data_IF_594712896223
#
_entry.id   IF_594712896223
#
_cell.length_a   1.000
_cell.length_b   1.000
_cell.length_c   1.000
_cell.angle_alpha   90.00
_cell.angle_beta   90.00
_cell.angle_gamma   90.00
#
_symmetry.space_group_name_H-M   'P 1'
#
loop_
_entity.id
_entity.type
_entity.pdbx_description
1 polymer ?
#
# COMPACT_ATOMS: atom_id res chain seq x y z
N UNK A 1 -30.12 -10.12 37.34
CA UNK A 1 -29.13 -9.87 35.80
C UNK A 1 -27.60 -9.48 36.55
N UNK A 2 -26.66 -10.57 36.28
CA UNK A 2 -24.84 -10.70 36.73
C UNK A 2 -24.44 -9.33 36.17
N UNK A 3 -23.56 -8.60 37.26
CA UNK A 3 -23.12 -7.26 37.09
C UNK A 3 -21.98 -7.44 35.72
N UNK A 4 -21.41 -8.98 35.85
CA UNK A 4 -20.50 -9.18 34.84
C UNK A 4 -21.26 -9.18 33.20
N UNK A 5 -22.17 -9.54 33.58
CA UNK A 5 -22.91 -9.53 32.24
C UNK A 5 -23.68 -8.19 31.63
N UNK A 6 -24.04 -7.07 32.63
CA UNK A 6 -23.88 -5.81 32.63
C UNK A 6 -22.61 -4.97 31.97
N UNK A 7 -21.99 -5.22 32.27
CA UNK A 7 -20.38 -4.98 32.51
C UNK A 7 -19.65 -5.11 30.47
N UNK A 8 -19.98 -6.03 30.37
CA UNK A 8 -19.96 -6.87 29.04
C UNK A 8 -20.90 -6.43 28.13
N UNK A 9 -21.94 -6.30 28.03
CA UNK A 9 -23.29 -5.43 27.34
C UNK A 9 -22.97 -4.18 27.46
N UNK A 10 -22.23 -3.42 28.53
CA UNK A 10 -22.05 -1.86 28.43
C UNK A 10 -20.74 -1.32 27.75
N UNK A 11 -19.51 -2.92 27.73
CA UNK A 11 -18.79 -2.78 26.31
C UNK A 11 -18.98 -3.13 25.46
N UNK A 12 -19.77 -3.76 24.90
CA UNK A 12 -20.29 -4.28 23.88
C UNK A 12 -21.04 -3.35 23.09
N UNK A 13 -22.13 -2.41 23.92
CA UNK A 13 -22.89 -1.47 23.46
C UNK A 13 -21.68 -0.22 23.19
N UNK A 14 -20.58 0.16 23.98
CA UNK A 14 -19.54 1.17 23.71
C UNK A 14 -19.16 1.10 22.46
N UNK A 15 -18.02 -0.30 22.23
CA UNK A 15 -17.83 -0.99 21.07
C UNK A 15 -18.39 -0.99 19.65
N UNK A 16 -19.83 -1.16 19.96
CA UNK A 16 -20.82 -1.18 18.68
C UNK A 16 -21.18 0.36 18.55
N UNK A 17 -21.25 1.55 19.62
CA UNK A 17 -21.44 2.50 19.21
C UNK A 17 -19.90 3.18 18.91
N UNK A 18 -18.63 3.07 19.12
CA UNK A 18 -17.49 3.31 18.51
C UNK A 18 -17.43 3.17 17.18
N UNK A 19 -18.09 1.69 16.51
CA UNK A 19 -18.22 1.71 15.13
C UNK A 19 -19.47 2.23 14.46
N UNK A 20 -20.58 2.79 15.40
CA UNK A 20 -21.40 3.90 14.98
C UNK A 20 -21.50 5.25 14.76
N UNK A 21 -19.90 5.49 15.77
CA UNK A 21 -19.76 6.99 15.89
C UNK A 21 -19.28 7.36 14.50
N UNK A 22 -18.29 6.04 13.38
CA UNK A 22 -17.69 7.04 12.68
C UNK A 22 -16.49 7.52 12.64
N UNK A 23 -15.86 7.08 13.84
CA UNK A 23 -14.30 7.80 14.15
C UNK A 23 -14.12 6.34 13.00
N UNK A 24 -13.42 6.73 11.34
CA UNK A 24 -13.21 5.58 10.62
C UNK A 24 -11.77 5.52 10.91
N UNK A 25 -11.73 3.53 10.58
CA UNK A 25 -10.12 3.24 11.06
C UNK A 25 -9.24 4.06 10.10
N UNK A 26 -9.42 5.15 8.86
CA UNK A 26 -8.27 5.96 8.35
C UNK A 26 -8.11 7.07 9.32
N UNK A 27 -8.66 7.81 10.44
CA UNK A 27 -8.36 8.54 11.04
C UNK A 27 -7.66 7.88 12.36
N UNK A 28 -8.23 6.71 12.70
CA UNK A 28 -7.63 6.17 13.78
C UNK A 28 -5.92 5.73 13.03
N UNK A 29 -5.80 5.36 12.67
CA UNK A 29 -4.70 4.71 11.88
C UNK A 29 -3.72 5.75 11.35
N UNK A 30 -4.09 6.84 10.52
CA UNK A 30 -3.53 7.99 10.29
C UNK A 30 -2.94 8.76 11.96
N UNK A 31 -4.30 9.21 12.40
CA UNK A 31 -3.46 9.26 13.88
C UNK A 31 -2.20 9.02 14.30
N UNK A 32 -2.00 8.04 14.11
CA UNK A 32 -1.11 6.51 14.86
C UNK A 32 -0.04 6.41 13.82
N UNK A 33 0.03 7.11 12.87
CA UNK A 33 0.97 6.54 11.68
C UNK A 33 2.30 6.63 11.90
N UNK A 34 2.65 8.08 12.30
CA UNK A 34 4.11 7.56 12.97
C UNK A 34 4.70 6.58 14.05
N UNK A 35 3.94 5.97 14.77
CA UNK A 35 3.92 5.04 15.61
C UNK A 35 3.81 3.81 15.12
N UNK A 36 3.46 3.51 14.05
CA UNK A 36 2.61 2.11 13.26
C UNK A 36 3.87 1.86 12.31
N UNK A 37 4.61 3.21 11.87
CA UNK A 37 5.72 3.21 11.09
C UNK A 37 6.70 2.60 11.75
N UNK A 38 7.03 3.72 13.01
CA UNK A 38 8.34 2.85 13.72
C UNK A 38 8.20 1.79 14.47
N UNK A 39 7.11 1.05 14.43
CA UNK A 39 6.97 -0.32 15.23
C UNK A 39 6.88 -1.37 13.72
N UNK A 40 6.58 -0.57 12.57
CA UNK A 40 6.69 -1.55 11.42
C UNK A 40 8.33 -1.57 11.00
N UNK A 41 9.19 -0.52 11.18
CA UNK A 41 10.21 -0.58 11.03
C UNK A 41 11.03 -1.45 12.30
N UNK A 42 10.61 -1.54 13.24
CA UNK A 42 11.73 -1.92 14.26
C UNK A 42 11.58 -3.44 14.18
N UNK A 43 10.27 -4.34 13.25
CA UNK A 43 9.97 -5.65 13.07
C UNK A 43 11.27 -6.10 11.91
N UNK A 44 11.79 -4.92 11.43
CA UNK A 44 12.75 -5.54 10.64
C UNK A 44 14.07 -5.35 11.10
N UNK A 45 14.26 -4.58 11.91
CA UNK A 45 15.67 -3.86 12.00
C UNK A 45 16.25 -4.25 13.66
N UNK A 46 14.83 -4.42 14.68
CA UNK A 46 15.48 -4.45 16.09
C UNK A 46 15.83 -3.39 16.31
N UNK A 47 15.94 -2.03 16.40
CA UNK A 47 16.59 -0.78 17.16
C UNK A 47 16.81 -0.86 18.10
N UNK A 48 17.59 -0.24 18.55
CA UNK A 48 18.74 0.31 19.65
C UNK A 48 17.95 0.95 20.34
N UNK A 49 18.24 1.46 21.39
CA UNK A 49 17.32 2.56 21.93
C UNK A 49 17.66 4.14 21.38
N UNK A 50 18.84 4.24 21.41
CA UNK A 50 19.45 5.05 20.37
C UNK A 50 18.92 5.50 18.51
N UNK A 51 18.52 4.19 17.90
CA UNK A 51 18.27 4.09 16.76
C UNK A 51 16.27 4.54 16.98
N UNK A 52 15.81 3.87 17.59
CA UNK A 52 14.00 4.24 18.17
C UNK A 52 13.91 5.54 18.41
N UNK A 53 15.05 6.23 19.46
CA UNK A 53 14.66 7.93 19.58
C UNK A 53 14.65 8.18 18.26
N UNK A 54 16.00 8.71 17.73
CA UNK A 54 16.15 8.68 16.05
C UNK A 54 14.90 8.93 15.03
N UNK A 55 14.73 7.32 14.77
CA UNK A 55 13.29 7.11 14.25
C UNK A 55 12.24 7.99 14.57
N UNK A 56 11.62 8.05 15.72
CA UNK A 56 10.71 8.37 16.28
C UNK A 56 10.69 9.68 16.03
N UNK A 57 11.78 10.52 16.20
CA UNK A 57 11.66 12.06 15.86
C UNK A 57 11.65 12.03 14.60
N UNK A 58 12.32 11.52 13.39
CA UNK A 58 12.47 11.63 12.27
C UNK A 58 10.48 11.58 11.26
N UNK A 59 10.00 10.36 11.99
CA UNK A 59 8.75 10.17 11.73
C UNK A 59 7.73 10.87 12.43
N UNK A 60 7.91 11.71 13.64
CA UNK A 60 6.46 12.87 13.86
C UNK A 60 7.00 13.45 13.00
N UNK A 61 8.24 14.65 12.71
CA UNK A 61 8.69 15.38 11.50
C UNK A 61 7.99 14.95 10.29
N UNK A 62 8.42 14.02 9.37
CA UNK A 62 7.80 13.58 8.33
C UNK A 62 6.21 13.19 8.05
N UNK A 63 5.68 12.87 9.57
CA UNK A 63 3.85 13.03 9.46
C UNK A 63 3.54 13.84 9.82
N UNK A 64 3.68 15.05 10.33
CA UNK A 64 3.49 16.68 10.44
C UNK A 64 3.66 17.08 9.16
N UNK A 65 4.97 16.73 8.42
CA UNK A 65 4.63 17.43 6.45
C UNK A 65 3.78 17.03 6.11
N UNK A 66 3.79 15.33 5.87
CA UNK A 66 2.75 14.49 5.03
C UNK A 66 1.49 15.35 5.57
N UNK A 67 1.02 15.49 6.32
CA UNK A 67 0.01 15.91 6.99
C UNK A 67 -0.20 17.33 6.49
N UNK A 68 0.14 18.31 6.54
CA UNK A 68 0.00 19.65 6.21
C UNK A 68 0.08 19.67 4.65
N UNK A 69 0.98 18.81 3.89
CA UNK A 69 1.63 19.24 2.17
C UNK A 69 0.64 17.87 1.52
N UNK A 70 0.56 17.03 2.25
CA UNK A 70 0.10 15.74 0.74
C UNK A 70 -1.08 15.61 0.95
N UNK A 71 -1.29 15.36 2.26
CA UNK A 71 -3.41 15.18 2.30
C UNK A 71 -4.01 16.11 1.37
N UNK A 72 -3.87 17.13 1.61
CA UNK A 72 -5.30 18.43 0.69
C UNK A 72 -4.82 17.48 -0.65
N UNK A 73 -3.47 17.36 -1.25
CA UNK A 73 -3.15 16.90 -2.94
C UNK A 73 -4.19 15.31 -2.72
N UNK A 74 -4.25 14.38 -1.93
CA UNK A 74 -4.68 13.46 -1.44
C UNK A 74 -6.15 13.28 -2.03
N UNK A 75 -6.54 14.41 -1.41
CA UNK A 75 -8.05 14.78 -1.41
C UNK A 75 -8.59 15.16 -3.10
N UNK A 76 -7.45 15.82 -3.89
CA UNK A 76 -8.00 16.17 -4.85
C UNK A 76 -7.25 14.44 -5.90
N UNK A 77 -6.77 13.68 -5.37
CA UNK A 77 -6.63 12.31 -6.21
C UNK A 77 -7.93 11.60 -5.95
N UNK A 78 -8.20 11.73 -4.68
CA UNK A 78 -9.83 11.10 -4.44
C UNK A 78 -10.77 11.61 -4.89
N UNK A 79 -10.99 12.71 -5.43
CA UNK A 79 -12.23 13.51 -6.09
C UNK A 79 -12.20 12.89 -7.54
N UNK A 80 -10.52 13.44 -7.97
CA UNK A 80 -10.61 12.62 -9.63
C UNK A 80 -11.08 11.36 -9.41
N UNK A 81 -10.37 9.82 -8.90
CA UNK A 81 -10.85 8.44 -8.60
C UNK A 81 -12.38 8.15 -8.49
N UNK A 82 -13.03 9.05 -7.54
CA UNK A 82 -14.80 9.21 -7.43
C UNK A 82 -15.30 9.67 -8.92
N UNK A 83 -14.87 10.87 -9.76
CA UNK A 83 -15.02 11.13 -11.23
C UNK A 83 -15.13 10.00 -11.65
N UNK A 84 -14.60 9.53 -11.75
CA UNK A 84 -14.14 8.56 -12.69
C UNK A 84 -14.95 6.62 -12.19
N UNK A 85 -14.21 6.21 -11.09
CA UNK A 85 -15.36 5.41 -10.64
C UNK A 85 -16.94 5.27 -10.76
N UNK A 86 -17.48 6.42 -10.33
CA UNK A 86 -18.76 6.91 -10.50
C UNK A 86 -19.43 7.32 -11.66
N UNK A 87 -18.78 7.72 -12.67
CA UNK A 87 -18.93 7.75 -14.18
C UNK A 87 -18.54 7.19 -15.30
N UNK A 88 -17.58 7.10 -16.05
CA UNK A 88 -17.02 6.34 -16.94
C UNK A 88 -15.56 5.99 -16.87
N UNK A 89 -14.72 4.86 -16.11
CA UNK A 89 -13.51 4.70 -16.26
C UNK A 89 -12.70 3.75 -17.29
N UNK A 90 -11.44 4.08 -17.94
CA UNK A 90 -11.18 3.41 -19.04
C UNK A 90 -9.96 3.15 -18.54
N UNK A 91 -9.61 2.03 -19.62
CA UNK A 91 -7.89 1.70 -18.76
C UNK A 91 -6.91 2.53 -18.62
N UNK A 92 -6.73 3.72 -19.85
CA UNK A 92 -6.03 4.69 -19.34
C UNK A 92 -5.99 5.94 -18.18
N UNK A 93 -7.43 5.59 -17.78
CA UNK A 93 -7.60 6.42 -16.68
C UNK A 93 -7.07 5.58 -15.68
N UNK A 94 -7.57 4.25 -15.48
CA UNK A 94 -6.73 3.16 -14.68
C UNK A 94 -5.45 3.55 -14.36
N UNK A 95 -4.20 3.56 -15.81
CA UNK A 95 -2.73 3.73 -15.69
C UNK A 95 -2.90 5.11 -15.65
N UNK A 96 -3.63 6.12 -15.44
CA UNK A 96 -3.56 7.31 -14.75
C UNK A 96 -3.53 7.57 -13.47
N UNK A 97 -4.28 7.05 -12.99
CA UNK A 97 -4.78 7.50 -11.42
C UNK A 97 -3.20 6.26 -10.82
N UNK A 98 -2.83 5.10 -11.39
CA UNK A 98 -2.06 4.53 -11.19
C UNK A 98 -0.43 5.38 -10.78
N UNK A 99 -0.10 5.89 -11.79
CA UNK A 99 0.82 6.85 -12.57
C UNK A 99 0.75 8.12 -10.82
N UNK A 100 -0.04 8.59 -11.10
CA UNK A 100 -0.35 9.70 -10.03
C UNK A 100 -0.31 9.53 -8.48
N UNK A 101 -0.42 8.42 -8.11
CA UNK A 101 -0.62 6.88 -7.04
C UNK A 101 0.92 7.29 -6.60
N UNK A 102 1.88 6.38 -7.70
CA UNK A 102 3.17 6.47 -7.92
C UNK A 102 3.99 7.94 -7.69
N UNK A 103 3.59 8.95 -8.61
CA UNK A 103 4.01 10.23 -8.11
C UNK A 103 4.21 10.36 -6.36
N UNK A 104 3.16 10.25 -5.82
CA UNK A 104 2.79 10.80 -4.42
C UNK A 104 3.56 10.11 -3.37
N UNK A 105 3.88 8.64 -4.16
CA UNK A 105 4.58 7.79 -2.64
C UNK A 105 5.96 8.34 -2.84
N UNK A 106 6.41 8.62 -4.39
CA UNK A 106 7.89 9.05 -4.58
C UNK A 106 8.24 10.33 -4.20
N UNK A 107 7.11 11.04 -3.99
CA UNK A 107 7.44 12.44 -2.88
C UNK A 107 7.40 12.28 -1.46
N UNK A 108 6.62 10.79 -1.16
CA UNK A 108 6.87 10.78 0.65
C UNK A 108 8.47 10.14 0.24
N UNK A 109 8.94 9.43 -0.58
CA UNK A 109 9.89 8.88 -0.44
C UNK A 109 11.39 9.85 -0.27
N UNK A 110 10.93 10.66 -1.45
CA UNK A 110 11.87 11.67 -1.36
C UNK A 110 12.27 12.51 -0.28
N UNK A 111 11.56 12.79 -0.01
CA UNK A 111 11.05 13.69 1.88
C UNK A 111 12.11 12.58 3.10
N UNK A 112 11.65 11.56 2.81
CA UNK A 112 12.02 10.79 3.98
C UNK A 112 13.23 10.29 3.93
N UNK A 113 13.93 9.93 2.71
CA UNK A 113 15.47 9.29 1.99
C UNK A 113 16.05 10.34 3.13
N UNK A 114 16.61 11.20 3.37
CA UNK A 114 17.10 12.07 4.04
C UNK A 114 17.67 11.10 5.65
N UNK A 115 16.28 11.26 6.19
CA UNK A 115 16.06 10.55 7.64
C UNK A 115 16.52 8.73 7.48
N UNK A 116 15.95 8.69 6.42
CA UNK A 116 16.78 6.88 6.26
C UNK A 116 17.88 6.89 6.33
N UNK A 117 18.80 7.86 5.55
CA UNK A 117 20.16 7.54 5.53
C UNK A 117 21.03 7.72 6.80
N UNK A 118 20.33 8.91 7.52
CA UNK A 118 20.98 9.15 8.74
C UNK A 118 20.54 7.94 10.09
N UNK A 119 19.18 6.75 9.35
CA UNK A 119 19.25 5.52 10.27
C UNK A 119 20.58 4.53 9.72
N UNK A 120 20.21 4.27 8.23
CA UNK A 120 20.97 3.38 7.56
C UNK A 120 22.71 3.11 7.82
N UNK A 121 23.35 4.79 8.09
CA UNK A 121 24.70 4.48 8.26
C UNK A 121 24.87 3.63 9.90
N UNK A 122 23.97 4.05 10.81
CA UNK A 122 23.53 2.97 12.26
C UNK A 122 23.46 1.62 12.37
N UNK A 123 23.27 1.02 11.35
CA UNK A 123 22.71 -0.59 11.21
C UNK A 123 24.29 -1.07 11.31
N UNK A 124 23.96 -2.40 12.39
CA UNK A 124 24.96 -3.48 12.41
C UNK A 124 24.49 -4.48 11.75
N UNK A 125 25.77 -5.58 11.21
CA UNK A 125 25.48 -6.53 10.72
C UNK A 125 24.57 -7.41 10.56
N UNK A 126 24.40 -7.63 12.30
CA UNK A 126 23.26 -8.65 12.72
C UNK A 126 22.13 -8.44 12.69
N UNK A 127 21.81 -6.26 12.65
CA UNK A 127 20.80 -5.71 12.34
C UNK A 127 20.38 -6.14 10.31
N UNK A 128 21.05 -6.39 9.56
CA UNK A 128 20.83 -6.75 8.11
C UNK A 128 20.97 -7.72 8.45
N UNK A 129 21.04 -8.88 9.11
CA UNK A 129 20.91 -9.90 8.71
C UNK A 129 19.55 -10.36 9.47
N UNK A 130 19.19 -9.83 10.70
CA UNK A 130 17.54 -10.17 10.59
C UNK A 130 16.86 -9.19 9.99
N UNK A 131 16.96 -8.31 9.38
CA UNK A 131 16.41 -7.49 7.87
C UNK A 131 15.69 -9.29 6.70
N UNK A 132 17.40 -9.30 6.66
CA UNK A 132 17.38 -9.96 5.46
C UNK A 132 16.32 -11.54 5.69
N UNK A 133 16.43 -11.98 7.04
CA UNK A 133 15.59 -13.24 7.30
C UNK A 133 14.07 -12.75 7.20
N UNK A 134 14.18 -11.46 7.79
CA UNK A 134 12.20 -10.75 7.92
C UNK A 134 12.15 -10.57 6.81
N UNK A 135 12.73 -9.96 5.50
CA UNK A 135 12.13 -10.09 4.18
C UNK A 135 12.12 -11.54 3.82
N UNK A 136 12.71 -12.37 4.07
CA UNK A 136 12.63 -14.02 2.85
C UNK A 136 11.28 -14.36 3.53
N UNK A 137 10.78 -14.27 4.66
CA UNK A 137 9.80 -14.84 5.70
C UNK A 137 8.46 -14.35 5.17
N UNK A 138 8.64 -12.53 4.98
CA UNK A 138 7.49 -12.07 4.06
C UNK A 138 7.18 -12.35 2.72
N UNK A 139 8.16 -12.79 1.96
CA UNK A 139 8.35 -13.34 0.29
C UNK A 139 7.58 -15.01 0.36
N UNK A 140 7.67 -15.33 1.79
CA UNK A 140 7.23 -16.91 1.21
C UNK A 140 6.00 -16.82 1.15
N UNK A 141 5.17 -16.04 2.34
CA UNK A 141 3.82 -15.46 2.89
C UNK A 141 3.58 -14.90 1.27
N UNK A 142 3.73 -13.84 1.31
CA UNK A 142 3.55 -13.27 -0.36
C UNK A 142 3.01 -14.71 -1.31
N UNK A 143 4.25 -15.66 -1.30
CA UNK A 143 4.30 -16.62 -2.20
C UNK A 143 2.96 -17.81 -2.37
N UNK A 144 2.59 -17.47 -0.68
CA UNK A 144 1.36 -18.20 0.01
C UNK A 144 -0.11 -17.88 -0.79
N UNK A 145 0.12 -16.06 -0.42
CA UNK A 145 -1.18 -15.13 -0.77
C UNK A 145 -1.46 -15.29 -1.87
N UNK A 146 -0.53 -15.25 -3.03
CA UNK A 146 -0.92 -15.15 -4.30
C UNK A 146 -0.75 -16.79 -4.69
N UNK A 147 -1.09 -17.41 -4.48
CA UNK A 147 -0.95 -19.35 -4.53
C UNK A 147 0.01 -19.78 -5.60
N UNK A 148 1.22 -18.88 -5.48
CA UNK A 148 2.26 -19.34 -6.43
C UNK A 148 2.80 -20.66 -6.89
N UNK A 149 2.87 -21.99 -5.59
CA UNK A 149 3.10 -22.70 -5.77
C UNK A 149 1.46 -23.69 -6.33
N UNK A 150 0.51 -23.59 -6.45
CA UNK A 150 -0.56 -23.95 -7.36
C UNK A 150 -1.02 -23.92 -8.83
N UNK A 151 -0.07 -23.40 -8.82
CA UNK A 151 0.40 -22.85 -10.84
C UNK A 151 -0.93 -22.02 -11.30
N UNK A 152 -0.71 -22.48 -12.39
CA UNK A 152 -1.91 -20.55 -13.14
C UNK A 152 -3.20 -20.78 -12.20
N UNK A 153 -3.71 -21.86 -12.34
CA UNK A 153 -5.18 -21.95 -11.65
C UNK A 153 -5.20 -21.40 -10.10
N UNK A 154 -4.76 -21.95 -9.71
CA UNK A 154 -4.47 -21.47 -8.23
C UNK A 154 -4.40 -19.62 -8.19
N UNK A 155 -3.59 -19.40 -8.70
CA UNK A 155 -3.20 -18.04 -9.02
C UNK A 155 -4.13 -17.15 -9.49
N UNK A 156 -5.10 -17.58 -10.49
CA UNK A 156 -6.23 -16.86 -10.92
C UNK A 156 -7.66 -16.50 -9.99
N UNK A 157 -7.10 -18.05 -9.21
CA UNK A 157 -7.95 -18.19 -8.10
C UNK A 157 -7.43 -16.74 -7.09
N UNK A 158 -7.04 -17.02 -6.71
CA UNK A 158 -5.96 -15.61 -5.81
C UNK A 158 -6.40 -14.07 -6.40
N UNK A 159 -6.04 -14.41 -7.41
CA UNK A 159 -6.43 -12.76 -8.49
C UNK A 159 -7.85 -12.63 -8.09
N UNK A 160 -8.62 -13.25 -8.88
CA UNK A 160 -10.72 -13.36 -8.66
C UNK A 160 -10.56 -12.96 -7.07
N UNK A 161 -10.11 -13.70 -6.09
CA UNK A 161 -10.49 -13.30 -4.63
C UNK A 161 -10.02 -11.43 -4.33
N UNK A 162 -9.17 -11.33 -4.75
CA UNK A 162 -8.59 -9.82 -4.29
C UNK A 162 -9.13 -8.85 -4.89
N UNK A 163 -9.52 -9.42 -6.59
CA UNK A 163 -9.98 -8.26 -7.18
C UNK A 163 -11.49 -7.85 -6.82
N UNK A 164 -12.34 -9.12 -6.68
CA UNK A 164 -13.49 -9.02 -6.04
C UNK A 164 -14.03 -8.80 -4.25
N UNK A 165 -12.96 -8.97 -4.05
CA UNK A 165 -13.04 -8.07 -2.32
C UNK A 165 -12.76 -6.54 -2.40
N UNK A 166 -11.76 -5.99 -3.37
CA UNK A 166 -11.66 -4.87 -3.52
C UNK A 166 -12.52 -3.85 -4.19
N UNK A 167 -13.20 -4.86 -5.05
CA UNK A 167 -14.53 -4.67 -6.05
C UNK A 167 -15.64 -4.10 -4.88
N UNK A 168 -15.60 -5.03 -3.72
CA UNK A 168 -16.50 -4.80 -2.91
C UNK A 168 -16.96 -3.78 -1.62
N UNK A 169 -15.27 -3.70 -1.68
CA UNK A 169 -14.84 -2.45 -0.68
C UNK A 169 -15.98 -1.25 -1.07
N UNK A 170 -15.29 -1.02 -2.55
CA UNK A 170 -15.76 0.30 -3.35
C UNK A 170 -17.33 0.35 -4.06
N UNK A 171 -17.73 -0.92 -4.45
CA UNK A 171 -19.32 -0.58 -4.84
C UNK A 171 -20.09 -1.82 -4.31
N UNK A 172 -19.49 -2.46 -3.10
CA UNK A 172 -20.64 -2.98 -2.23
C UNK A 172 -20.97 -4.50 -3.00
N UNK A 173 -21.93 -5.76 -2.71
CA UNK A 173 -21.76 -6.86 -3.10
C UNK A 173 -22.10 -6.75 -4.83
N UNK A 174 -21.63 -8.05 -5.19
CA UNK A 174 -22.18 -8.45 -6.85
C UNK A 174 -22.86 -9.66 -6.66
N UNK A 175 -23.68 -9.58 -8.06
CA UNK A 175 -24.56 -10.84 -7.98
C UNK A 175 -23.56 -11.92 -8.16
N UNK A 176 -24.17 -12.92 -8.50
CA UNK A 176 -23.93 -13.99 -9.22
C UNK A 176 -23.25 -14.32 -10.63
N UNK A 177 -24.37 -13.53 -11.30
CA UNK A 177 -23.87 -13.56 -12.48
C UNK A 177 -22.44 -12.08 -12.73
N UNK A 178 -22.67 -11.04 -12.28
CA UNK A 178 -21.58 -10.27 -12.04
C UNK A 178 -20.31 -11.17 -11.31
N UNK A 179 -20.11 -11.46 -10.54
CA UNK A 179 -18.73 -12.53 -10.23
C UNK A 179 -18.13 -13.01 -11.18
N UNK A 180 -19.67 -14.45 -11.85
CA UNK A 180 -19.06 -14.91 -13.12
C UNK A 180 -18.42 -14.35 -13.79
N UNK A 181 -18.85 -12.97 -14.46
CA UNK A 181 -18.54 -11.93 -15.54
C UNK A 181 -16.80 -11.63 -15.15
N UNK A 182 -17.19 -11.57 -14.13
CA UNK A 182 -15.51 -10.64 -13.39
C UNK A 182 -14.31 -12.15 -13.04
N UNK A 183 -15.01 -13.43 -13.11
CA UNK A 183 -14.12 -14.63 -13.22
C UNK A 183 -14.02 -14.97 -14.40
N UNK A 184 -14.49 -14.62 -15.46
CA UNK A 184 -14.53 -14.61 -17.40
C UNK A 184 -13.50 -13.92 -17.14
N UNK A 185 -13.43 -12.61 -17.15
CA UNK A 185 -12.42 -11.73 -16.93
C UNK A 185 -11.05 -12.28 -16.32
N UNK A 186 -10.75 -12.38 -15.26
CA UNK A 186 -9.36 -12.81 -14.47
C UNK A 186 -8.95 -13.89 -15.50
N UNK A 187 -9.76 -14.67 -16.12
CA UNK A 187 -9.35 -16.48 -16.62
C UNK A 187 -8.82 -15.49 -18.06
N UNK A 188 -9.26 -14.68 -18.41
CA UNK A 188 -9.08 -14.19 -20.03
C UNK A 188 -7.40 -13.87 -20.09
N UNK A 189 -7.34 -13.56 -18.87
CA UNK A 189 -5.71 -12.48 -18.63
C UNK A 189 -4.55 -13.21 -17.92
N UNK A 190 -3.11 -13.19 -18.01
CA UNK A 190 -2.56 -13.56 -17.34
C UNK A 190 -1.98 -13.50 -16.11
N UNK A 191 -2.04 -13.81 -15.58
CA UNK A 191 -1.92 -13.62 -14.10
C UNK A 191 -0.71 -12.71 -13.63
N UNK A 192 0.36 -12.86 -14.20
CA UNK A 192 1.35 -12.24 -14.09
C UNK A 192 1.97 -12.12 -12.84
N UNK A 193 1.34 -13.45 -11.76
CA UNK A 193 1.95 -13.43 -10.12
C UNK A 193 3.29 -13.59 -10.43
N UNK A 194 3.79 -14.86 -11.38
CA UNK A 194 5.51 -14.90 -11.39
C UNK A 194 6.30 -13.86 -11.26
N UNK A 195 6.08 -12.76 -12.56
CA UNK A 195 6.43 -11.36 -12.86
C UNK A 195 6.84 -10.89 -11.85
N UNK A 196 5.90 -10.90 -10.64
CA UNK A 196 5.28 -9.73 -9.86
C UNK A 196 6.54 -10.58 -8.80
N UNK A 197 6.85 -11.53 -8.40
CA UNK A 197 7.19 -12.64 -7.65
C UNK A 197 8.27 -12.15 -7.56
N UNK A 198 8.97 -12.61 -8.75
CA UNK A 198 10.60 -12.05 -9.29
C UNK A 198 11.41 -10.68 -9.12
N UNK A 199 10.13 -9.91 -8.93
CA UNK A 199 10.18 -7.97 -8.31
C UNK A 199 10.51 -8.25 -7.63
N UNK A 200 9.83 -8.89 -7.21
CA UNK A 200 9.56 -8.57 -5.13
C UNK A 200 11.29 -9.35 -4.97
N UNK A 201 11.95 -10.06 -5.55
CA UNK A 201 12.72 -10.49 -4.76
C UNK A 201 14.08 -9.66 -5.54
N UNK A 202 13.85 -9.00 -6.79
CA UNK A 202 15.07 -8.26 -7.37
C UNK A 202 15.16 -7.27 -6.10
N UNK A 203 14.03 -6.41 -6.10
CA UNK A 203 13.85 -5.50 -4.80
C UNK A 203 14.51 -5.55 -3.64
N UNK A 204 14.46 -6.47 -3.06
CA UNK A 204 14.50 -7.12 -1.47
C UNK A 204 16.35 -7.54 -1.94
N UNK A 205 16.96 -7.86 -2.75
CA UNK A 205 18.15 -8.13 -3.18
C UNK A 205 18.87 -6.86 -3.26
N UNK A 206 18.50 -6.32 -4.47
CA UNK A 206 19.21 -4.69 -4.79
C UNK A 206 19.25 -3.61 -3.28
N UNK A 207 18.09 -3.98 -2.65
CA UNK A 207 17.89 -3.57 -1.21
C UNK A 207 18.88 -3.99 0.12
N UNK A 208 18.88 -5.21 0.01
CA UNK A 208 20.15 -5.64 0.93
C UNK A 208 21.60 -5.50 0.40
N UNK A 209 22.00 -5.45 -0.96
CA UNK A 209 23.18 -4.93 -1.02
C UNK A 209 23.59 -3.64 -1.13
N UNK A 210 22.61 -2.77 -1.06
CA UNK A 210 22.89 -1.70 -0.53
C UNK A 210 22.83 -1.08 0.56
N UNK A 211 22.34 -1.65 1.43
CA UNK A 211 22.21 -1.61 2.96
C UNK A 211 23.73 -2.28 3.42
N UNK A 212 24.04 -3.29 2.63
CA UNK A 212 25.15 -4.12 3.30
C UNK A 212 26.27 -3.41 2.83
N UNK A 213 25.96 -2.54 1.30
CA UNK A 213 27.48 -1.63 1.07
C UNK A 213 27.64 -0.63 1.80
N UNK A 214 26.55 0.11 2.53
CA UNK A 214 26.52 1.06 2.95
C UNK A 214 27.19 1.51 4.79
N UNK A 215 27.17 -0.63 5.29
CA UNK A 215 28.11 -0.89 6.39
C UNK A 215 29.03 -1.10 5.89
N UNK A 216 29.24 -1.50 5.44
CA UNK A 216 31.05 -2.28 4.32
C UNK A 216 31.79 -0.94 4.42
N UNK A 217 31.09 0.13 3.67
CA UNK A 217 32.03 1.03 3.09
C UNK A 217 31.62 2.46 3.45
N UNK A 218 31.09 2.37 4.53
CA UNK A 218 30.85 3.61 5.62
C UNK A 218 30.71 5.14 4.28
N UNK A 219 30.12 5.13 3.67
CA UNK A 219 30.28 6.28 3.02
C UNK A 219 29.78 7.76 3.47
N UNK A 220 29.86 9.02 2.53
CA UNK A 220 29.21 9.87 3.35
C UNK A 220 27.93 9.79 3.25
N UNK A 221 27.46 10.70 3.92
CA UNK A 221 25.84 11.21 4.33
C UNK A 221 25.22 11.18 2.50
N UNK A 222 25.87 12.46 2.12
CA UNK A 222 25.31 12.71 0.81
C UNK A 222 25.26 11.38 -0.20
N UNK A 223 26.13 10.46 -0.12
CA UNK A 223 26.60 9.27 -0.90
C UNK A 223 25.52 8.64 -0.63
N UNK A 224 25.28 8.12 0.77
CA UNK A 224 24.04 7.66 1.11
C UNK A 224 22.52 7.56 0.67
N UNK A 225 22.01 9.17 0.58
CA UNK A 225 21.27 9.58 0.19
C UNK A 225 21.16 9.56 -1.61
N UNK A 226 21.74 9.32 -2.22
CA UNK A 226 22.15 9.34 -3.79
C UNK A 226 21.78 7.60 -3.99
N UNK A 227 22.41 7.06 -3.20
CA UNK A 227 21.89 5.27 -3.28
C UNK A 227 20.75 5.02 -2.80
N UNK A 228 20.33 5.70 -1.85
CA UNK A 228 18.72 5.44 -2.15
C UNK A 228 17.61 6.32 -2.92
N UNK A 229 18.29 7.13 -3.25
CA UNK A 229 17.19 7.99 -4.58
C UNK A 229 17.40 6.96 -5.59
N UNK A 230 18.77 6.50 -6.18
CA UNK A 230 19.00 5.93 -7.35
C UNK A 230 17.66 4.36 -7.01
N UNK A 231 17.79 3.81 -6.20
CA UNK A 231 17.25 3.06 -5.48
C UNK A 231 15.56 3.01 -5.74
N UNK A 232 15.03 4.10 -5.42
CA UNK A 232 13.93 4.53 -5.12
C UNK A 232 13.39 4.84 -6.68
N UNK A 233 14.36 5.02 -7.60
CA UNK A 233 13.85 5.07 -9.04
C UNK A 233 13.40 3.89 -9.94
N UNK A 234 14.33 3.48 -9.47
CA UNK A 234 14.18 1.69 -10.13
C UNK A 234 13.08 0.74 -9.37
N UNK A 235 12.83 1.25 -8.28
CA UNK A 235 11.68 0.87 -7.26
C UNK A 235 10.67 0.00 -8.34
N UNK A 236 10.21 1.24 -8.73
CA UNK A 236 8.82 0.50 -9.17
C UNK A 236 8.78 0.17 -10.63
N UNK A 237 9.77 0.29 -11.64
CA UNK A 237 10.02 -0.32 -13.20
C UNK A 237 11.28 -0.71 -12.97
N UNK A 238 11.61 -2.68 -13.49
CA UNK A 238 12.39 -2.51 -13.71
C UNK A 238 13.04 -1.55 -14.60
N UNK A 239 14.92 -1.67 -14.63
CA UNK A 239 15.59 -0.75 -15.94
C UNK A 239 15.68 -1.72 -17.14
N UNK A 240 15.80 -3.11 -17.14
CA UNK A 240 15.75 -3.95 -18.22
C UNK A 240 14.75 -3.94 -18.92
N UNK A 241 15.28 -3.46 -20.18
CA UNK A 241 13.75 -3.09 -21.15
C UNK A 241 12.62 -3.68 -21.17
N UNK A 242 13.05 -5.07 -21.49
CA UNK A 242 11.96 -6.04 -21.95
C UNK A 242 11.05 -6.58 -20.21
N UNK A 243 11.79 -6.35 -19.47
CA UNK A 243 10.68 -6.39 -18.13
C UNK A 243 10.34 -4.96 -17.90
N UNK A 244 10.66 -4.02 -18.24
CA UNK A 244 10.04 -3.21 -18.40
C UNK A 244 8.91 -2.81 -18.93
N UNK A 245 9.20 -3.50 -20.27
CA UNK A 245 7.74 -3.23 -21.21
C UNK A 245 6.66 -4.30 -20.33
N UNK A 246 7.18 -5.45 -20.08
CA UNK A 246 6.16 -6.76 -19.71
C UNK A 246 5.30 -6.43 -17.80
N UNK A 247 6.53 -5.24 -17.28
CA UNK A 247 5.35 -4.55 -16.19
C UNK A 247 4.72 -3.81 -16.76
N UNK A 248 4.88 -2.62 -17.54
CA UNK A 248 3.94 -1.98 -17.99
C UNK A 248 2.91 -2.52 -19.12
N UNK A 249 3.06 -3.98 -19.52
CA UNK A 249 1.89 -4.48 -20.31
C UNK A 249 0.72 -5.02 -18.86
N UNK A 250 1.35 -5.63 -17.98
CA UNK A 250 0.46 -6.65 -17.00
C UNK A 250 -0.05 -5.48 -15.89
N UNK A 251 0.56 -3.87 -15.78
CA UNK A 251 -0.40 -2.62 -15.42
C UNK A 251 -1.03 -2.57 -16.56
N UNK A 252 -1.12 -2.17 -17.88
CA UNK A 252 -2.29 -1.96 -18.63
C UNK A 252 -3.27 -3.14 -18.66
N UNK A 253 -3.33 -4.34 -18.41
CA UNK A 253 -4.18 -5.15 -18.16
C UNK A 253 -4.60 -4.73 -16.99
N UNK A 254 -4.34 -4.93 -16.14
CA UNK A 254 -4.81 -4.91 -14.74
C UNK A 254 -5.79 -3.75 -14.93
N UNK A 255 -5.41 -2.31 -15.22
CA UNK A 255 -6.05 -1.41 -15.87
C UNK A 255 -7.85 -1.62 -16.21
N UNK A 256 -7.15 -2.25 -17.01
CA UNK A 256 -8.21 -2.22 -18.13
C UNK A 256 -9.58 -3.42 -17.84
N UNK A 257 -8.93 -4.31 -16.68
CA UNK A 257 -10.01 -4.95 -15.70
C UNK A 257 -10.30 -4.63 -15.06
N UNK A 258 -10.28 -3.79 -14.27
CA UNK A 258 -10.44 -3.02 -13.62
C UNK A 258 -11.55 -2.05 -14.15
N UNK A 259 -11.58 -1.51 -15.20
CA UNK A 259 -12.36 -0.32 -15.71
C UNK A 259 -13.25 -1.51 -16.18
N UNK A 260 -13.26 -2.71 -17.00
CA UNK A 260 -14.13 -3.87 -17.49
C UNK A 260 -15.33 -3.96 -16.06
N UNK A 261 -14.89 -4.12 -14.70
CA UNK A 261 -15.46 -4.43 -13.70
C UNK A 261 -16.33 -3.13 -13.18
N UNK A 262 -15.46 -2.04 -13.27
CA UNK A 262 -16.73 -0.63 -13.23
C UNK A 262 -17.52 -0.56 -14.11
N UNK A 263 -17.39 -0.78 -15.66
CA UNK A 263 -18.13 -1.00 -16.39
C UNK A 263 -19.93 -1.65 -16.38
N UNK A 264 -19.26 -3.08 -15.56
CA UNK A 264 -20.79 -3.86 -15.32
C UNK A 264 -21.95 -3.41 -13.86
N UNK A 265 -21.17 -1.90 -13.09
CA UNK A 265 -21.52 -1.72 -12.28
C UNK A 265 -22.81 -1.52 -12.27
N UNK A 266 -24.08 -1.60 -11.62
CA UNK A 266 -25.36 -1.09 -11.54
C UNK A 266 -25.52 0.81 -10.82
N UNK A 267 -26.59 1.03 -10.86
CA UNK A 267 -26.48 3.01 -10.74
C UNK A 267 -26.10 2.59 -9.02
N UNK A 268 -26.82 1.86 -8.31
CA UNK A 268 -26.67 1.54 -6.74
C UNK A 268 -25.43 1.35 -6.35
N UNK A 269 -24.83 0.10 -6.89
CA UNK A 269 -23.21 0.06 -6.64
C UNK A 269 -22.40 1.48 -6.65
N UNK A 270 -22.89 2.09 -8.04
CA UNK A 270 -22.09 3.60 -8.45
C UNK A 270 -22.15 4.54 -6.91
N UNK A 271 -23.62 4.52 -6.58
CA UNK A 271 -24.26 5.05 -5.21
C UNK A 271 -23.17 4.85 -4.31
N UNK A 272 -23.32 3.77 -3.67
CA UNK A 272 -22.32 3.47 -2.98
C UNK A 272 -20.85 3.49 -3.23
N UNK A 273 -19.78 3.73 -4.15
CA UNK A 273 -18.81 4.00 -4.30
C UNK A 273 -18.97 5.85 -4.03
N UNK A 274 -19.75 6.50 -4.24
CA UNK A 274 -19.74 8.15 -4.29
C UNK A 274 -19.56 7.76 -2.67
N UNK A 275 -20.71 7.44 -1.97
CA UNK A 275 -20.62 7.75 -0.43
C UNK A 275 -19.18 7.63 0.21
N UNK A 276 -18.97 6.27 -0.38
CA UNK A 276 -17.14 5.63 0.31
C UNK A 276 -16.62 7.03 -0.41
N UNK A 277 -16.29 7.24 -1.44
CA UNK A 277 -15.30 8.18 -1.70
C UNK A 277 -15.40 9.73 -1.01
N UNK A 278 -16.64 10.22 -1.00
CA UNK A 278 -17.10 11.25 -0.24
C UNK A 278 -16.74 11.39 1.03
N UNK A 279 -16.73 10.24 1.98
CA UNK A 279 -16.95 9.83 2.97
C UNK A 279 -14.90 10.11 3.66
N UNK A 280 -14.39 9.49 2.48
CA UNK A 280 -12.79 9.24 3.04
C UNK A 280 -12.05 10.76 1.91
N UNK A 281 -12.89 11.37 1.35
CA UNK A 281 -12.76 12.90 1.06
C UNK A 281 -12.56 14.23 2.16
N UNK A 282 -13.99 13.71 2.63
CA UNK A 282 -14.16 14.32 3.95
C UNK A 282 -13.59 13.96 5.12
N UNK A 283 -13.05 13.32 5.78
CA UNK A 283 -12.19 12.42 6.65
C UNK A 283 -10.23 12.95 6.20
N UNK A 284 -9.69 12.58 4.48
CA UNK A 284 -8.64 13.19 4.69
C UNK A 284 -8.46 14.86 4.71
N UNK A 285 -9.65 15.40 4.18
CA UNK A 285 -10.12 16.86 4.61
C UNK A 285 -9.58 17.26 6.13
N UNK A 286 -10.85 16.91 7.11
CA UNK A 286 -10.65 16.96 8.60
C UNK A 286 -8.81 16.88 9.08
N UNK A 287 -8.68 15.89 8.75
CA UNK A 287 -7.19 15.23 9.27
C UNK A 287 -5.78 16.03 8.37
N UNK A 288 -6.49 17.02 7.68
CA UNK A 288 -5.71 18.03 6.89
C UNK A 288 -5.18 19.11 7.73
N UNK A 289 -6.40 19.39 8.74
CA UNK A 289 -6.65 20.79 9.00
C UNK A 289 -6.03 20.48 10.46
N UNK A 290 -5.99 19.19 11.57
CA UNK A 290 -6.27 18.58 12.47
C UNK A 290 -4.53 19.49 12.70
N UNK A 291 -4.03 20.26 13.58
CA UNK A 291 -2.80 20.66 14.27
C UNK A 291 -2.25 19.45 15.00
#
# INVERSE_FOLDING_TARGET
>A
MNPIVRLLLLAAAALYAVVLTGCSAVRLGYGNADSLARWWIDQYVDLTPEQDALTRERLVRLHAWHRKTQLPDYANLLREARGLATGRLTGADGVGLTDATIRRIRTLADQAIPDAADLLVTLTPAQIDRMSARLAEKTADFAKEIRLVEGEAGQRKARFKRLLERAEYWFGGFSDEQEAAIRRLVDAQPTGAQFWFDERLRRQRDWLDLVRRVQAEKPSRERVIALLRDYAERFDLPTEPARRAAAIALRKASAELTASVQAMTTPAQRDHARHKFDDLIREVGELAQEN
#
